data_IF_439881849381
#
_entry.id   IF_439881849381
#
_cell.length_a   1.000
_cell.length_b   1.000
_cell.length_c   1.000
_cell.angle_alpha   90.00
_cell.angle_beta   90.00
_cell.angle_gamma   90.00
#
_symmetry.space_group_name_H-M   'P 1'
#
loop_
_entity.id
_entity.type
_entity.pdbx_description
1 polymer ?
#
# COMPACT_ATOMS: atom_id res chain seq x y z
N UNK A 1 2.50 4.34 -9.41
CA UNK A 1 3.58 3.51 -8.70
C UNK A 1 3.64 3.91 -7.51
N UNK A 2 4.15 3.52 -6.60
CA UNK A 2 3.90 3.61 -4.93
C UNK A 2 5.35 3.62 -4.77
N UNK A 3 5.64 4.98 -3.99
CA UNK A 3 6.88 5.53 -3.24
C UNK A 3 6.82 5.60 -2.23
N UNK A 4 7.84 4.94 -0.93
CA UNK A 4 7.98 5.10 0.56
C UNK A 4 8.51 6.40 0.34
N UNK A 5 7.98 6.87 1.87
CA UNK A 5 8.04 7.75 2.47
C UNK A 5 8.95 7.77 4.14
N UNK A 6 9.79 8.34 4.66
CA UNK A 6 10.39 8.03 6.04
C UNK A 6 9.70 9.72 6.82
N UNK A 7 9.95 9.13 8.07
CA UNK A 7 9.53 10.57 8.98
C UNK A 7 9.95 11.52 8.36
N UNK A 8 11.19 11.86 8.43
CA UNK A 8 12.35 13.10 8.28
C UNK A 8 11.62 13.76 7.12
N UNK A 9 11.17 13.08 6.08
CA UNK A 9 10.95 13.91 4.75
C UNK A 9 9.34 14.48 4.93
N UNK A 10 8.33 13.77 6.22
CA UNK A 10 7.08 13.94 6.59
C UNK A 10 7.26 15.20 7.46
N UNK A 11 8.31 15.18 7.93
CA UNK A 11 8.44 16.84 8.98
C UNK A 11 9.16 17.93 8.38
N UNK A 12 9.51 17.16 7.36
CA UNK A 12 10.05 18.68 6.67
C UNK A 12 8.88 19.45 5.89
N UNK A 13 9.18 20.87 6.68
CA UNK A 13 8.19 21.82 5.63
C UNK A 13 8.46 22.04 4.65
N UNK A 14 7.06 22.03 4.06
CA UNK A 14 6.79 22.54 2.11
C UNK A 14 7.25 20.93 1.94
N UNK A 15 7.07 20.26 2.45
CA UNK A 15 7.07 18.28 1.74
C UNK A 15 5.97 18.13 0.92
N UNK A 16 4.62 18.56 1.02
CA UNK A 16 3.73 19.04 0.18
C UNK A 16 3.98 19.14 -1.46
N UNK A 17 4.47 20.82 -0.67
CA UNK A 17 5.07 21.56 -2.25
C UNK A 17 5.71 21.31 -3.16
N UNK A 18 7.05 20.69 -2.17
CA UNK A 18 7.79 19.95 -3.79
C UNK A 18 7.55 18.88 -3.94
N UNK A 19 6.60 17.97 -3.06
CA UNK A 19 5.95 16.71 -3.82
C UNK A 19 5.02 17.32 -5.24
N UNK A 20 4.22 18.44 -5.21
CA UNK A 20 3.30 19.16 -6.25
C UNK A 20 4.47 19.89 -7.50
N UNK A 21 5.40 20.15 -6.99
CA UNK A 21 6.20 20.80 -8.25
C UNK A 21 6.93 19.46 -8.95
N UNK A 22 7.27 18.40 -8.07
CA UNK A 22 7.94 17.58 -8.75
C UNK A 22 7.10 16.86 -9.87
N UNK A 23 6.08 16.68 -9.68
CA UNK A 23 4.70 16.22 -10.19
C UNK A 23 4.81 16.87 -11.41
N UNK A 24 4.21 18.52 -11.45
CA UNK A 24 4.39 19.35 -12.21
C UNK A 24 5.52 19.42 -13.36
N UNK A 25 6.83 19.37 -12.68
CA UNK A 25 7.96 19.18 -13.11
C UNK A 25 8.12 18.15 -14.58
N UNK A 26 7.13 16.83 -14.10
CA UNK A 26 7.77 15.93 -15.29
C UNK A 26 6.21 15.19 -15.63
N UNK A 27 5.15 16.47 -15.43
CA UNK A 27 3.85 16.34 -16.34
C UNK A 27 3.26 15.12 -15.83
N UNK A 28 3.32 14.58 -14.58
CA UNK A 28 2.63 13.36 -13.86
C UNK A 28 1.56 13.64 -12.81
N UNK A 29 0.30 13.08 -13.47
CA UNK A 29 -0.91 13.50 -12.95
C UNK A 29 -0.88 12.77 -11.05
N UNK A 30 -1.38 13.50 -10.56
CA UNK A 30 -1.04 13.27 -8.87
C UNK A 30 -2.12 11.87 -8.27
N UNK A 31 -2.31 11.12 -9.22
CA UNK A 31 -3.52 9.97 -8.99
C UNK A 31 -2.08 8.87 -9.32
N UNK A 32 -1.39 9.41 -9.96
CA UNK A 32 -0.45 8.03 -10.48
C UNK A 32 0.66 7.68 -9.63
N UNK A 33 0.95 8.84 -8.76
CA UNK A 33 1.62 8.37 -7.24
C UNK A 33 0.51 7.97 -6.42
N UNK A 34 1.13 7.01 -5.95
CA UNK A 34 0.64 6.87 -4.13
C UNK A 34 2.15 7.00 -3.21
N UNK A 35 2.07 7.33 -2.14
CA UNK A 35 2.84 7.01 -1.34
C UNK A 35 2.73 6.26 0.07
N UNK A 36 3.20 5.68 0.38
CA UNK A 36 4.00 4.37 0.91
C UNK A 36 3.98 4.68 2.47
N UNK A 37 3.54 4.75 3.68
CA UNK A 37 4.35 5.16 5.02
C UNK A 37 4.01 4.13 5.65
N UNK A 38 4.93 3.76 6.85
CA UNK A 38 5.05 2.66 7.40
C UNK A 38 3.76 2.75 8.37
N UNK A 39 3.39 1.80 9.12
CA UNK A 39 2.56 1.58 10.18
C UNK A 39 2.90 2.63 11.88
N UNK A 40 4.33 2.05 11.70
CA UNK A 40 4.99 2.68 12.93
C UNK A 40 5.44 4.45 12.64
N UNK A 41 5.67 4.80 11.40
CA UNK A 41 5.73 6.39 11.56
C UNK A 41 4.14 6.71 11.15
N UNK A 42 3.25 6.09 10.82
CA UNK A 42 2.07 6.57 10.82
C UNK A 42 1.00 6.80 12.56
N UNK A 43 2.04 6.33 13.45
CA UNK A 43 1.36 6.26 14.73
C UNK A 43 2.64 6.97 15.96
N UNK A 44 3.70 7.46 15.16
CA UNK A 44 4.64 8.08 15.99
C UNK A 44 4.44 9.70 16.70
N UNK A 45 3.66 10.63 15.54
CA UNK A 45 2.78 11.83 16.11
C UNK A 45 1.83 11.88 14.86
N UNK A 46 0.96 11.42 15.49
CA UNK A 46 -0.73 11.31 14.83
C UNK A 46 -0.82 12.77 14.31
N UNK A 47 -1.31 13.92 15.19
CA UNK A 47 -1.95 14.84 14.95
C UNK A 47 -0.97 15.55 13.71
N UNK A 48 0.49 15.17 14.24
CA UNK A 48 1.33 16.16 12.71
C UNK A 48 1.33 15.25 11.77
N UNK A 49 1.34 14.08 11.47
CA UNK A 49 1.30 12.74 10.17
C UNK A 49 -0.11 12.90 10.07
N UNK A 50 -0.83 13.25 10.39
CA UNK A 50 -2.67 13.21 9.63
C UNK A 50 -2.68 15.04 8.90
N UNK A 51 -2.31 16.06 9.42
CA UNK A 51 -1.92 16.84 8.53
C UNK A 51 -1.21 17.49 7.41
N UNK A 52 -0.02 16.75 7.79
CA UNK A 52 0.86 16.49 6.80
C UNK A 52 0.33 15.57 5.10
N UNK A 53 -0.29 14.43 5.63
CA UNK A 53 -1.20 13.24 4.75
C UNK A 53 -2.61 14.30 4.14
N UNK A 54 -3.01 15.11 4.85
CA UNK A 54 -4.33 15.89 4.40
C UNK A 54 -3.48 16.58 3.29
N UNK A 55 -2.61 17.76 4.04
CA UNK A 55 -2.00 18.41 2.85
C UNK A 55 -1.37 17.60 1.42
N UNK A 56 -0.93 16.32 1.53
CA UNK A 56 -0.51 15.67 0.16
C UNK A 56 -1.75 14.92 -0.56
N UNK A 57 -2.67 14.72 0.49
CA UNK A 57 -4.35 14.32 -0.28
C UNK A 57 -5.22 15.23 -0.61
N UNK A 58 -4.72 16.84 -0.56
CA UNK A 58 -5.35 17.68 -1.13
C UNK A 58 -4.55 18.37 -2.54
N UNK A 59 -3.63 17.83 -2.74
CA UNK A 59 -2.98 17.93 -4.43
C UNK A 59 -3.20 16.48 -5.41
N UNK A 60 -3.90 15.45 -4.43
CA UNK A 60 -4.26 14.39 -5.14
C UNK A 60 -3.69 13.03 -5.08
N UNK A 61 -2.83 12.93 -4.20
CA UNK A 61 -1.90 11.67 -4.15
C UNK A 61 -2.47 10.52 -3.39
N UNK A 62 -2.33 9.20 -3.68
CA UNK A 62 -3.04 8.32 -3.02
C UNK A 62 -2.05 8.26 -1.99
N UNK A 63 -2.19 7.77 -0.74
CA UNK A 63 -1.65 7.45 0.41
C UNK A 63 -1.61 5.80 0.85
N UNK A 64 -0.78 4.96 1.26
CA UNK A 64 -1.04 3.79 1.74
C UNK A 64 -0.03 3.30 2.89
N UNK A 65 -0.73 2.89 3.93
CA UNK A 65 0.01 2.12 5.41
C UNK A 65 0.47 1.11 4.60
N UNK A 66 2.03 1.00 5.00
CA UNK A 66 2.43 -0.05 4.86
C UNK A 66 3.04 -0.92 5.99
N UNK A 67 2.85 -2.15 5.89
CA UNK A 67 3.64 -3.29 7.17
C UNK A 67 2.40 -3.42 7.98
N UNK A 68 1.17 -3.21 7.56
CA UNK A 68 0.04 -3.28 8.09
C UNK A 68 -0.04 -4.66 9.65
N UNK A 69 0.04 -4.27 10.78
CA UNK A 69 -0.24 -5.51 11.63
C UNK A 69 0.83 -5.84 12.15
N UNK A 70 2.14 -5.21 11.96
CA UNK A 70 3.22 -5.91 12.62
C UNK A 70 3.67 -4.43 13.73
N UNK A 71 2.66 -3.43 13.86
CA UNK A 71 3.25 -2.32 14.66
C UNK A 71 2.21 -2.28 16.00
N UNK A 72 2.20 -1.75 16.54
CA UNK A 72 0.62 -1.16 17.45
C UNK A 72 -0.02 0.40 16.82
N UNK A 73 -1.19 0.38 15.79
CA UNK A 73 -2.14 0.79 16.12
C UNK A 73 -3.32 1.03 16.60
N UNK A 74 -3.40 1.95 17.08
CA UNK A 74 -4.78 3.06 17.43
C UNK A 74 -5.65 2.81 16.47
N UNK A 75 -7.16 1.79 16.53
CA UNK A 75 -7.95 1.52 14.80
C UNK A 75 -8.57 3.32 15.52
N UNK A 76 -8.51 3.87 16.37
CA UNK A 76 -9.33 5.03 16.77
C UNK A 76 -8.33 6.10 15.73
N UNK A 77 -6.85 6.34 15.41
CA UNK A 77 -5.98 6.94 14.83
C UNK A 77 -6.13 6.69 13.07
N UNK A 78 -6.32 5.31 13.01
CA UNK A 78 -6.17 4.50 11.85
C UNK A 78 -7.48 5.35 11.19
N UNK A 79 -8.94 5.57 11.93
CA UNK A 79 -9.94 6.07 11.33
C UNK A 79 -10.00 7.80 10.84
N UNK A 80 -8.94 8.16 11.46
CA UNK A 80 -8.75 9.51 11.38
C UNK A 80 -7.81 10.15 10.08
N UNK A 81 -7.18 9.07 9.78
CA UNK A 81 -6.01 9.34 8.79
C UNK A 81 -6.86 9.13 7.02
N UNK A 82 -6.37 9.94 6.48
CA UNK A 82 -6.59 10.60 4.94
C UNK A 82 -6.03 8.94 4.33
N UNK A 83 -5.97 7.73 4.53
CA UNK A 83 -5.65 6.60 3.56
C UNK A 83 -6.55 6.34 3.15
N UNK A 84 -5.75 5.84 1.28
CA UNK A 84 -6.47 4.51 0.61
C UNK A 84 -6.10 3.53 0.14
N UNK A 85 -5.28 3.47 1.27
CA UNK A 85 -5.24 1.84 1.04
C UNK A 85 -4.23 1.08 2.10
N UNK A 86 -4.47 -0.37 2.40
CA UNK A 86 -3.31 -1.12 3.92
C UNK A 86 -3.10 -1.57 2.91
N UNK A 87 -1.81 -1.92 3.11
CA UNK A 87 -0.99 -3.21 2.47
C UNK A 87 -0.78 -4.51 3.41
N UNK A 88 -1.23 -5.51 3.57
CA UNK A 88 -1.15 -6.18 4.40
C UNK A 88 0.68 -6.77 4.57
N UNK A 89 1.65 -7.12 5.29
CA UNK A 89 2.51 -7.56 6.05
C UNK A 89 2.95 -8.47 5.39
N UNK A 90 3.90 -9.11 5.05
CA UNK A 90 4.36 -10.37 4.12
C UNK A 90 4.17 -11.52 4.92
N UNK A 91 4.49 -11.06 6.44
CA UNK A 91 4.45 -12.46 7.85
C UNK A 91 3.16 -12.18 7.90
N UNK A 92 2.11 -11.97 7.47
CA UNK A 92 0.94 -12.48 7.74
C UNK A 92 0.19 -13.21 6.58
N UNK A 93 1.07 -12.95 5.44
CA UNK A 93 0.87 -13.79 4.01
C UNK A 93 1.60 -14.92 4.14
N UNK A 94 2.99 -15.60 4.38
CA UNK A 94 3.79 -16.31 4.56
C UNK A 94 3.03 -17.65 5.74
N UNK A 95 2.13 -17.14 6.82
CA UNK A 95 1.89 -17.97 7.81
C UNK A 95 0.45 -18.59 7.42
N UNK A 96 -0.28 -18.44 5.85
CA UNK A 96 -1.11 -18.60 5.51
C UNK A 96 -1.10 -20.22 4.81
N UNK A 97 0.49 -20.31 4.73
CA UNK A 97 0.71 -22.19 4.60
C UNK A 97 0.47 -22.89 5.49
N UNK A 98 0.88 -22.37 6.54
CA UNK A 98 0.86 -23.19 8.13
C UNK A 98 -0.45 -22.86 8.73
N UNK A 99 -1.52 -22.64 8.10
CA UNK A 99 -2.89 -22.86 8.92
C UNK A 99 -3.31 -22.08 9.36
N UNK A 100 -2.32 -21.07 9.81
CA UNK A 100 -2.34 -20.05 11.24
C UNK A 100 -2.61 -19.01 10.92
N UNK A 101 -1.89 -18.11 9.69
CA UNK A 101 -1.71 -17.07 9.35
C UNK A 101 -3.05 -16.43 8.86
N UNK A 102 -4.42 -17.33 8.67
CA UNK A 102 -5.49 -16.68 7.58
C UNK A 102 -5.83 -16.02 8.90
N UNK A 103 -6.15 -16.32 9.45
CA UNK A 103 -6.89 -15.21 10.67
C UNK A 103 -6.73 -13.94 10.91
N UNK A 104 -5.04 -13.27 10.77
CA UNK A 104 -4.93 -12.23 10.88
C UNK A 104 -4.93 -11.59 9.35
N UNK A 105 -4.67 -12.18 8.47
CA UNK A 105 -5.16 -11.50 6.99
C UNK A 105 -6.51 -11.48 6.48
N UNK A 106 -7.41 -11.99 7.28
CA UNK A 106 -8.76 -11.91 6.96
C UNK A 106 -9.43 -10.83 7.96
N UNK A 107 -8.46 -10.97 9.47
CA UNK A 107 -8.94 -9.97 9.84
C UNK A 107 -8.38 -8.15 9.31
N UNK A 108 -7.57 -8.31 9.06
CA UNK A 108 -6.90 -6.92 8.45
C UNK A 108 -8.05 -6.59 6.79
N UNK A 109 -8.54 -7.71 5.86
CA UNK A 109 -8.99 -7.63 4.90
C UNK A 109 -10.58 -7.08 5.32
N UNK A 110 -11.16 -7.34 6.70
CA UNK A 110 -12.45 -7.17 7.28
C UNK A 110 -12.35 -5.49 7.57
N UNK A 111 -11.26 -5.59 7.89
CA UNK A 111 -10.79 -4.30 8.70
C UNK A 111 -10.95 -2.67 7.24
N UNK A 112 -10.07 -3.49 6.43
CA UNK A 112 -10.29 -2.32 5.29
C UNK A 112 -11.20 -1.77 4.85
N UNK A 113 -11.95 -3.00 4.19
CA UNK A 113 -13.34 -3.28 3.99
C UNK A 113 -14.19 -2.26 4.89
N UNK A 114 -14.33 -2.24 5.77
CA UNK A 114 -15.58 -1.33 6.93
C UNK A 114 -14.56 -0.18 6.91
N UNK A 115 -13.32 0.40 6.42
CA UNK A 115 -12.73 1.31 6.47
C UNK A 115 -13.52 2.27 5.47
N UNK A 116 -13.50 1.16 4.47
CA UNK A 116 -14.01 1.87 3.02
C UNK A 116 -12.63 2.29 2.73
N UNK A 117 -11.24 1.33 2.77
CA UNK A 117 -10.09 1.72 2.02
C UNK A 117 -9.70 0.39 1.25
N UNK A 118 -8.69 0.16 0.48
CA UNK A 118 -7.88 -0.74 -0.58
C UNK A 118 -7.01 -1.75 0.23
N UNK A 119 -6.97 -2.87 -0.17
CA UNK A 119 -6.19 -3.85 0.23
C UNK A 119 -5.38 -4.17 -1.06
N UNK A 120 -3.83 -4.34 0.04
CA UNK A 120 -3.27 -5.16 -0.82
C UNK A 120 -2.37 -6.25 -0.55
N UNK A 121 -2.52 -7.13 -0.63
CA UNK A 121 -1.64 -8.48 -0.21
C UNK A 121 -0.21 -8.07 -0.43
N UNK A 122 0.87 -8.42 0.51
CA UNK A 122 2.20 -8.75 -0.05
C UNK A 122 2.49 -9.54 0.23
N UNK A 123 3.60 -10.03 -0.47
CA UNK A 123 4.20 -11.32 -0.30
C UNK A 123 3.74 -12.68 -0.63
N UNK A 124 3.13 -12.31 -1.85
CA UNK A 124 2.23 -13.58 -2.01
C UNK A 124 3.42 -14.66 -3.18
N UNK A 125 3.47 -15.96 -2.82
CA UNK A 125 4.22 -16.47 -3.07
C UNK A 125 3.90 -17.72 -4.22
N UNK A 126 2.61 -18.31 -3.80
CA UNK A 126 2.02 -19.55 -3.65
C UNK A 126 0.60 -19.53 -4.25
N UNK A 127 -0.31 -20.38 -4.85
CA UNK A 127 -1.19 -20.53 -5.38
C UNK A 127 -2.33 -20.26 -4.72
N UNK A 128 -1.87 -21.20 -3.69
CA UNK A 128 -2.22 -21.50 -2.18
C UNK A 128 -3.04 -19.88 -1.64
N UNK A 129 -1.99 -19.49 -1.27
CA UNK A 129 -1.78 -17.87 -0.88
C UNK A 129 -2.79 -16.89 -1.12
N UNK A 130 -2.68 -17.02 -2.69
CA UNK A 130 -3.45 -16.31 -3.68
C UNK A 130 -4.89 -16.49 -3.40
N UNK A 131 -5.46 -18.04 -4.07
CA UNK A 131 -6.87 -18.82 -3.94
C UNK A 131 -7.22 -18.02 -2.38
N UNK A 132 -6.43 -18.32 -1.24
CA UNK A 132 -7.08 -18.20 -0.09
C UNK A 132 -7.74 -16.56 0.33
N UNK A 133 -6.53 -15.38 -0.24
CA UNK A 133 -6.68 -13.75 -0.71
C UNK A 133 -8.03 -13.74 -1.53
N UNK A 134 -8.24 -14.37 -2.54
CA UNK A 134 -9.11 -14.17 -3.19
C UNK A 134 -10.70 -14.56 -2.57
N UNK A 135 -10.58 -15.64 -2.18
CA UNK A 135 -11.67 -16.19 -1.13
C UNK A 135 -12.17 -15.23 -0.05
N UNK A 136 -11.39 -14.26 0.63
CA UNK A 136 -11.68 -13.35 1.30
C UNK A 136 -11.96 -12.08 0.76
N UNK A 137 -12.05 -12.03 -0.87
CA UNK A 137 -12.30 -11.01 -1.36
C UNK A 137 -11.22 -9.52 -0.99
N UNK A 138 -9.59 -10.10 -1.03
CA UNK A 138 -8.64 -9.33 -0.82
C UNK A 138 -8.52 -8.78 -2.81
N UNK A 139 -8.55 -7.66 -2.90
CA UNK A 139 -8.64 -7.05 -4.82
C UNK A 139 -6.94 -6.63 -5.55
N UNK A 140 -6.35 -6.88 -4.26
CA UNK A 140 -5.04 -6.87 -5.05
C UNK A 140 -3.38 -7.43 -4.45
N UNK A 141 -2.92 -8.35 -4.99
CA UNK A 141 -1.99 -8.96 -4.35
C UNK A 141 -1.25 -8.60 -5.05
N UNK A 142 0.60 -9.06 -4.50
CA UNK A 142 1.67 -8.78 -5.10
C UNK A 142 2.75 -9.66 -4.45
N UNK A 143 3.78 -9.44 -5.22
CA UNK A 143 4.77 -11.17 -4.80
C UNK A 143 5.28 -11.45 -5.69
N UNK A 144 6.39 -12.62 -5.21
CA UNK A 144 7.15 -13.20 -6.61
C UNK A 144 5.88 -14.45 -6.95
N UNK A 145 5.19 -14.63 -6.78
CA UNK A 145 4.39 -15.18 -7.65
C UNK A 145 3.88 -14.77 -8.76
N UNK A 146 3.41 -13.42 -8.96
CA UNK A 146 3.25 -13.14 -10.25
C UNK A 146 4.66 -12.43 -10.76
N UNK A 147 5.96 -11.53 -10.25
CA UNK A 147 6.71 -11.18 -10.62
C UNK A 147 7.67 -11.14 -9.43
N UNK A 148 8.80 -11.27 -10.11
CA UNK A 148 10.23 -10.68 -9.03
C UNK A 148 10.36 -9.08 -9.22
N UNK A 149 11.09 -8.63 -8.85
CA UNK A 149 12.01 -7.06 -8.91
C UNK A 149 12.17 -7.26 -10.06
N UNK A 150 12.50 -6.29 -11.07
CA UNK A 150 13.16 -6.68 -12.40
C UNK A 150 13.54 -5.03 -12.96
N UNK A 151 14.72 -4.73 -13.48
CA UNK A 151 15.00 -3.48 -14.17
C UNK A 151 13.77 -2.74 -15.05
N UNK A 152 13.93 -1.31 -15.32
CA UNK A 152 13.01 -1.08 -15.81
C UNK A 152 12.82 -1.48 -17.47
N UNK A 153 13.62 -1.67 -18.03
CA UNK A 153 13.89 -2.36 -19.69
C UNK A 153 13.03 -3.56 -19.32
N UNK A 154 13.65 -4.55 -18.62
CA UNK A 154 12.10 -5.86 -18.49
C UNK A 154 11.22 -5.85 -17.99
N UNK A 155 10.62 -4.95 -17.25
CA UNK A 155 9.62 -4.62 -16.83
C UNK A 155 8.53 -4.06 -17.91
N UNK A 156 9.23 -3.11 -18.73
CA UNK A 156 8.04 -2.80 -19.94
C UNK A 156 8.14 -3.96 -21.07
N UNK A 157 9.04 -5.13 -21.22
CA UNK A 157 8.45 -6.09 -22.09
C UNK A 157 7.55 -7.17 -21.16
N UNK A 158 7.98 -7.47 -19.74
CA UNK A 158 6.57 -8.14 -19.07
C UNK A 158 5.44 -7.12 -19.16
N UNK A 159 5.29 -5.83 -19.41
CA UNK A 159 3.85 -5.52 -19.15
C UNK A 159 3.39 -5.45 -20.58
N UNK A 160 3.86 -5.17 -21.72
CA UNK A 160 3.65 -5.55 -23.29
C UNK A 160 3.42 -7.11 -23.02
N UNK A 161 4.29 -8.41 -22.76
CA UNK A 161 3.61 -9.52 -22.94
C UNK A 161 2.34 -9.71 -22.21
N UNK A 162 1.93 -9.65 -20.83
CA UNK A 162 0.43 -9.89 -20.10
C UNK A 162 -0.17 -8.77 -20.51
N UNK A 163 -0.82 -7.40 -21.40
CA UNK A 163 -1.25 -6.83 -21.99
C UNK A 163 -1.69 -7.51 -23.32
N UNK A 164 -1.03 -8.34 -23.59
CA UNK A 164 -1.84 -9.18 -25.02
C UNK A 164 -2.58 -10.15 -24.53
N UNK A 165 -2.49 -10.78 -23.41
CA UNK A 165 -3.25 -11.86 -22.91
C UNK A 165 -4.78 -11.58 -22.97
N UNK A 166 -5.79 -11.95 -23.02
CA UNK A 166 -7.20 -11.82 -22.83
C UNK A 166 -7.01 -11.87 -20.98
N UNK A 167 -8.01 -10.41 -21.12
CA UNK A 167 -8.67 -10.88 -19.19
C UNK A 167 -8.92 -12.00 -18.79
N UNK A 168 -8.77 -13.24 -17.92
CA UNK A 168 -9.98 -14.27 -17.51
C UNK A 168 -10.78 -13.81 -16.26
#
# INVERSE_FOLDING_TARGET
>A
VAVNVSMPQVRRRGFAQRVEAALAGNDLPPYAIELEITESLAMEEPKMVVHSLQALKAIGLRIAIDDFGTGYSSLAHLREMPIDCLKIDRTFISEIADGQGGMFAETIIALGQKLGVGIVAEGVETPEQAGFLRGLGCPVAQGYLYAKPMPLGELMGWLQARSALPAD
#
